data_IF_188092078452
#
_entry.id   IF_188092078452
#
_cell.length_a   1.000
_cell.length_b   1.000
_cell.length_c   1.000
_cell.angle_alpha   90.00
_cell.angle_beta   90.00
_cell.angle_gamma   90.00
#
_symmetry.space_group_name_H-M   'P 1'
#
loop_
_entity.id
_entity.type
_entity.pdbx_description
1 polymer ?
#
# COMPACT_ATOMS: atom_id res chain seq x y z
N UNK A 1 22.59 -60.48 50.54
CA UNK A 1 22.02 -60.61 48.50
C UNK A 1 21.06 -59.85 48.40
N UNK A 2 19.87 -59.92 49.11
CA UNK A 2 18.29 -59.34 49.21
C UNK A 2 18.43 -57.77 49.54
N UNK A 3 19.22 -57.30 50.33
CA UNK A 3 19.42 -56.16 50.78
C UNK A 3 19.86 -55.12 49.81
N UNK A 4 20.95 -55.68 48.61
CA UNK A 4 21.61 -54.94 47.55
C UNK A 4 20.71 -54.66 46.36
N UNK A 5 19.62 -55.51 46.14
CA UNK A 5 18.77 -55.58 44.86
C UNK A 5 17.90 -54.72 45.30
N UNK A 6 17.54 -54.28 46.54
CA UNK A 6 16.32 -53.53 46.67
C UNK A 6 17.01 -51.97 46.56
N UNK A 7 18.33 -51.55 46.87
CA UNK A 7 18.73 -50.61 46.66
C UNK A 7 18.85 -50.10 44.97
N UNK A 8 19.12 -50.79 44.36
CA UNK A 8 19.76 -50.58 42.96
C UNK A 8 18.21 -50.33 41.99
N UNK A 9 17.08 -51.09 42.02
CA UNK A 9 15.72 -50.97 42.36
C UNK A 9 15.43 -49.72 42.45
N UNK A 10 15.39 -49.14 43.55
CA UNK A 10 15.73 -47.50 43.97
C UNK A 10 16.14 -46.84 43.09
N UNK A 11 17.19 -47.20 42.71
CA UNK A 11 18.37 -46.17 41.97
C UNK A 11 17.62 -46.06 40.56
N UNK A 12 17.73 -47.06 39.88
CA UNK A 12 17.26 -46.89 38.78
C UNK A 12 15.66 -46.75 38.32
N UNK A 13 14.60 -46.47 39.38
CA UNK A 13 13.53 -45.85 39.37
C UNK A 13 13.55 -44.29 39.76
N UNK A 14 14.44 -44.21 40.34
CA UNK A 14 14.79 -42.43 40.40
C UNK A 14 15.59 -41.92 39.20
N UNK A 15 16.58 -42.77 38.61
CA UNK A 15 17.11 -42.80 37.47
C UNK A 15 15.72 -42.14 36.34
N UNK A 16 14.85 -42.97 36.02
CA UNK A 16 13.96 -43.42 35.47
C UNK A 16 12.60 -41.99 35.53
N UNK A 17 12.68 -41.56 36.74
CA UNK A 17 11.69 -40.34 37.28
C UNK A 17 12.58 -38.77 37.20
N UNK A 18 13.62 -38.80 37.05
CA UNK A 18 14.62 -37.66 36.30
C UNK A 18 15.03 -37.79 34.71
N UNK A 19 14.41 -38.52 33.99
CA UNK A 19 14.23 -38.69 32.49
C UNK A 19 12.83 -38.48 32.10
N UNK A 20 11.49 -38.38 32.92
CA UNK A 20 10.54 -37.85 32.70
C UNK A 20 9.77 -36.38 32.69
N UNK A 21 10.92 -35.84 33.20
CA UNK A 21 10.51 -34.44 33.69
C UNK A 21 11.18 -33.41 32.58
N UNK A 22 11.88 -33.44 31.43
CA UNK A 22 12.29 -32.48 30.51
C UNK A 22 11.44 -32.70 29.30
N UNK A 23 10.04 -31.98 29.68
CA UNK A 23 8.99 -31.96 28.35
C UNK A 23 10.08 -30.33 27.74
N UNK A 24 10.26 -30.52 26.59
CA UNK A 24 10.80 -29.48 25.77
C UNK A 24 9.58 -28.67 26.26
N UNK A 25 10.20 -27.53 27.28
CA UNK A 25 9.08 -26.02 27.38
C UNK A 25 8.70 -25.66 25.77
N UNK A 26 7.90 -25.63 25.54
CA UNK A 26 7.08 -25.21 24.32
C UNK A 26 7.19 -23.94 24.21
N UNK A 27 8.48 -23.22 24.14
CA UNK A 27 8.58 -21.96 23.70
C UNK A 27 7.38 -21.78 23.18
N UNK A 28 7.10 -20.33 22.98
CA UNK A 28 5.83 -19.64 22.45
C UNK A 28 5.93 -19.65 21.19
N UNK A 29 5.21 -19.79 19.78
CA UNK A 29 5.69 -19.22 18.43
C UNK A 29 6.41 -18.54 18.56
N UNK A 30 7.91 -18.43 17.91
CA UNK A 30 8.86 -16.81 17.11
C UNK A 30 8.37 -16.43 16.28
N UNK A 31 7.29 -15.47 16.56
CA UNK A 31 6.34 -14.80 15.54
C UNK A 31 7.52 -13.92 14.44
N UNK A 32 8.69 -13.98 15.16
CA UNK A 32 9.73 -12.99 14.17
C UNK A 32 10.05 -13.85 13.30
N UNK A 33 10.67 -14.84 13.38
CA UNK A 33 11.14 -16.29 13.02
C UNK A 33 9.81 -16.76 11.96
N UNK A 34 8.50 -16.77 12.34
CA UNK A 34 7.46 -17.17 11.45
C UNK A 34 7.22 -16.44 10.47
N UNK A 35 6.70 -15.38 10.76
CA UNK A 35 6.21 -14.17 9.70
C UNK A 35 7.83 -13.45 8.75
N UNK A 36 8.97 -13.22 9.19
CA UNK A 36 10.21 -12.84 8.38
C UNK A 36 10.48 -14.13 7.46
N UNK A 37 10.34 -15.56 7.92
CA UNK A 37 10.49 -16.35 6.34
C UNK A 37 9.57 -16.33 5.57
N UNK A 38 8.42 -15.50 5.73
CA UNK A 38 7.67 -15.45 4.66
C UNK A 38 7.92 -13.86 4.35
N UNK A 39 8.36 -12.84 4.46
CA UNK A 39 8.84 -11.85 3.69
C UNK A 39 8.57 -11.90 2.04
N UNK A 40 7.93 -10.89 1.53
CA UNK A 40 8.13 -11.16 -0.30
C UNK A 40 9.19 -10.45 -0.63
N UNK A 41 9.81 -11.30 -1.31
CA UNK A 41 10.64 -10.91 -2.15
C UNK A 41 10.57 -10.44 -3.88
N UNK A 42 10.23 -9.53 -4.78
CA UNK A 42 10.72 -9.23 -6.05
C UNK A 42 12.15 -9.34 -6.57
N UNK A 43 12.66 -10.05 -7.21
CA UNK A 43 13.61 -10.11 -8.20
C UNK A 43 13.54 -9.75 -9.51
N UNK A 44 12.58 -9.30 -10.29
CA UNK A 44 11.99 -8.88 -11.44
C UNK A 44 11.11 -8.18 -11.50
N UNK A 45 10.72 -7.70 -12.65
CA UNK A 45 9.39 -7.17 -12.97
C UNK A 45 8.27 -8.10 -13.01
N UNK A 46 7.27 -8.06 -12.16
CA UNK A 46 6.48 -8.83 -12.39
C UNK A 46 5.28 -7.77 -12.04
N UNK A 47 3.93 -7.70 -13.12
CA UNK A 47 3.21 -6.98 -13.01
C UNK A 47 1.79 -7.40 -12.59
N UNK A 48 1.72 -8.87 -11.76
CA UNK A 48 0.74 -9.61 -10.51
C UNK A 48 1.57 -9.56 -9.22
N UNK A 49 3.10 -9.28 -9.20
CA UNK A 49 3.23 -8.96 -7.86
C UNK A 49 4.09 -7.44 -7.36
N UNK A 50 2.96 -6.83 -7.75
CA UNK A 50 3.37 -5.51 -7.01
C UNK A 50 3.42 -5.87 -5.33
N UNK A 51 3.84 -5.03 -4.69
CA UNK A 51 4.12 -5.01 -3.33
C UNK A 51 2.87 -3.35 -2.42
N UNK A 52 2.70 -3.37 -1.52
CA UNK A 52 1.48 -2.53 -0.96
C UNK A 52 2.10 -2.54 0.54
N UNK A 53 2.23 -0.98 0.75
CA UNK A 53 2.48 -0.79 2.33
C UNK A 53 0.89 0.14 2.87
N UNK A 54 0.65 -0.38 4.11
CA UNK A 54 -0.91 0.34 4.84
C UNK A 54 -0.93 0.23 6.14
N UNK A 55 -2.27 0.86 6.29
CA UNK A 55 -2.41 1.11 7.34
C UNK A 55 -3.58 0.47 8.18
N UNK A 56 -4.35 -0.49 7.10
CA UNK A 56 -5.80 -0.71 7.73
C UNK A 56 -7.15 -0.37 6.99
N UNK A 57 -6.58 1.15 7.15
CA UNK A 57 -7.54 2.64 6.76
C UNK A 57 -6.99 3.06 5.23
N UNK A 58 -5.58 2.94 4.65
CA UNK A 58 -5.11 3.36 3.71
C UNK A 58 -4.01 2.12 2.90
N UNK A 59 -3.93 2.37 1.88
CA UNK A 59 -3.06 1.26 0.88
C UNK A 59 -1.84 2.53 0.00
N UNK A 60 -0.75 2.02 -0.45
CA UNK A 60 -0.22 2.28 -1.34
C UNK A 60 0.64 1.04 -1.62
N UNK A 61 0.21 1.35 -2.97
CA UNK A 61 0.69 -0.19 -4.06
C UNK A 61 1.49 0.73 -4.68
N UNK A 62 2.68 -0.12 -4.98
CA UNK A 62 4.39 0.31 -5.89
C UNK A 62 4.34 -0.97 -6.47
N UNK A 63 5.37 -0.46 -8.36
CA UNK A 63 6.06 -1.00 -8.79
C UNK A 63 7.49 -1.45 -7.66
N UNK A 64 8.34 -2.23 -8.81
CA UNK A 64 9.57 -2.61 -8.21
C UNK A 64 10.42 -1.42 -8.12
N UNK A 65 10.11 -0.37 -8.61
CA UNK A 65 11.15 0.92 -8.24
C UNK A 65 10.78 1.50 -6.28
N UNK A 66 10.27 0.84 -5.91
CA UNK A 66 9.47 1.12 -4.08
C UNK A 66 8.47 2.25 -4.24
N UNK A 67 8.13 3.00 -5.01
CA UNK A 67 6.45 3.87 -5.42
C UNK A 67 6.42 3.61 -6.78
N UNK A 68 5.18 4.41 -7.24
CA UNK A 68 4.12 4.42 -8.51
C UNK A 68 4.73 4.86 -9.83
N UNK A 69 6.24 4.34 -9.94
CA UNK A 69 7.20 5.07 -11.01
C UNK A 69 6.40 4.42 -12.65
N UNK A 70 5.82 3.45 -12.56
CA UNK A 70 5.64 3.07 -14.15
C UNK A 70 3.89 2.27 -13.74
N UNK A 71 2.92 3.42 -13.76
CA UNK A 71 1.80 2.54 -13.63
C UNK A 71 1.46 1.84 -15.04
N UNK A 72 1.35 2.79 -15.82
CA UNK A 72 1.05 2.29 -17.38
C UNK A 72 1.10 0.78 -17.45
N UNK A 73 2.57 0.24 -17.16
CA UNK A 73 2.81 -0.83 -17.12
C UNK A 73 2.34 -2.38 -16.36
N UNK A 74 1.52 -1.87 -15.14
CA UNK A 74 0.71 -2.46 -14.59
C UNK A 74 -0.34 -2.23 -14.28
N UNK A 75 -0.94 -1.33 -15.59
CA UNK A 75 -2.72 -1.38 -15.38
C UNK A 75 -3.34 -2.26 -15.88
N UNK A 76 -2.58 -3.43 -16.28
CA UNK A 76 -3.67 -4.80 -17.08
C UNK A 76 -3.27 -5.82 -16.19
N UNK A 77 -1.96 -5.86 -15.35
CA UNK A 77 -1.76 -6.71 -13.82
C UNK A 77 -2.54 -6.20 -12.73
N UNK A 78 -1.61 -6.02 -11.39
CA UNK A 78 -2.49 -5.29 -10.64
C UNK A 78 -2.10 -3.95 -10.32
N UNK A 79 -3.60 -3.40 -10.41
CA UNK A 79 -2.61 -1.69 -10.99
C UNK A 79 -2.36 -1.36 -9.40
N UNK A 80 -1.44 0.31 -9.71
CA UNK A 80 -0.98 0.64 -8.98
C UNK A 80 -2.26 1.85 -8.27
N UNK A 81 -1.97 1.72 -6.88
CA UNK A 81 -3.39 2.89 -6.62
C UNK A 81 -2.89 3.40 -5.39
N UNK A 82 -3.55 4.58 -5.17
CA UNK A 82 -3.38 4.91 -3.77
C UNK A 82 -4.62 4.88 -3.20
N UNK A 83 -5.59 4.53 -2.25
CA UNK A 83 -6.72 4.40 -2.03
C UNK A 83 -6.72 4.71 0.15
N UNK A 84 -7.59 5.12 0.45
CA UNK A 84 -8.45 4.98 1.34
C UNK A 84 -10.05 4.76 1.89
N UNK A 85 -10.63 3.99 3.53
CA UNK A 85 -11.49 4.41 3.45
C UNK A 85 -12.57 5.26 3.84
N UNK A 86 -11.66 6.60 3.55
CA UNK A 86 -12.59 8.00 3.26
C UNK A 86 -12.72 8.00 1.21
N UNK A 87 -11.81 7.83 0.91
CA UNK A 87 -11.74 8.03 -0.75
C UNK A 87 -12.68 7.53 -1.25
N UNK A 88 -13.94 7.98 -1.29
CA UNK A 88 -14.87 7.65 -2.31
C UNK A 88 -15.56 9.11 -3.25
N UNK A 89 -15.58 8.80 -4.00
CA UNK A 89 -16.70 9.59 -5.48
C UNK A 89 -17.58 9.62 -5.85
N UNK A 90 -18.86 10.23 -6.00
CA UNK A 90 -19.83 10.23 -7.09
C UNK A 90 -20.03 11.46 -8.23
N UNK A 91 -20.38 10.44 -9.11
CA UNK A 91 -20.51 11.54 -10.50
C UNK A 91 -22.24 12.27 -10.11
N UNK A 92 -21.92 13.47 -10.69
CA UNK A 92 -22.92 14.28 -10.14
C UNK A 92 -24.43 13.70 -10.43
N UNK A 93 -25.08 13.88 -10.01
CA UNK A 93 -26.71 13.43 -10.40
C UNK A 93 -27.93 14.58 -10.79
N UNK A 94 -27.25 14.76 -12.01
CA UNK A 94 -28.41 16.26 -12.18
C UNK A 94 -30.15 15.32 -12.68
N UNK A 95 -30.72 14.22 -12.76
CA UNK A 95 -31.61 13.32 -13.26
C UNK A 95 -32.09 12.95 -11.67
N UNK A 96 -31.53 12.83 -10.96
CA UNK A 96 -32.02 12.60 -8.81
C UNK A 96 -32.35 10.87 -8.89
N UNK A 97 -31.75 10.40 -9.86
CA UNK A 97 -31.51 8.84 -9.64
C UNK A 97 -31.98 8.61 -7.64
N UNK A 98 -32.80 8.11 -8.12
CA UNK A 98 -33.21 7.08 -6.38
C UNK A 98 -33.25 5.52 -6.31
N UNK A 99 -33.22 4.82 -5.51
CA UNK A 99 -33.52 3.62 -5.38
C UNK A 99 -35.29 2.91 -6.10
N UNK A 100 -35.71 4.15 -5.90
CA UNK A 100 -37.41 3.85 -6.63
C UNK A 100 -37.71 3.85 -8.45
N UNK A 101 -36.53 4.35 -8.46
CA UNK A 101 -35.90 4.25 -10.37
C UNK A 101 -36.08 2.91 -10.51
N UNK A 102 -35.30 1.91 -9.45
CA UNK A 102 -34.85 0.91 -9.74
C UNK A 102 -35.33 -0.54 -9.20
N UNK A 103 -36.75 -0.06 -8.11
CA UNK A 103 -37.64 -1.10 -7.33
C UNK A 103 -38.88 -1.56 -8.28
N UNK A 104 -38.27 -3.03 -8.31
CA UNK A 104 -39.88 -3.57 -8.81
C UNK A 104 -40.37 -4.53 -7.12
N UNK A 105 -41.62 -4.32 -7.13
CA UNK A 105 -42.70 -4.96 -6.04
C UNK A 105 -42.10 -6.29 -6.14
N UNK A 106 -41.47 -7.13 -5.18
CA UNK A 106 -42.15 -8.85 -4.84
C UNK A 106 -42.82 -8.75 -3.57
N UNK A 107 -43.65 -9.79 -3.94
CA UNK A 107 -44.49 -10.25 -2.88
C UNK A 107 -43.59 -12.02 -1.75
N UNK A 108 -43.32 -11.34 -1.06
CA UNK A 108 -42.83 -12.60 0.18
C UNK A 108 -44.06 -13.85 0.51
N UNK A 109 -43.49 -14.34 1.46
CA UNK A 109 -43.64 -16.11 1.50
C UNK A 109 -44.87 -15.78 2.18
N UNK A 110 -45.17 -14.21 3.36
CA UNK A 110 -46.15 -13.73 3.74
C UNK A 110 -47.23 -12.85 3.08
N UNK A 111 -47.42 -12.42 1.70
CA UNK A 111 -47.85 -11.43 0.80
C UNK A 111 -47.79 -10.67 1.35
N UNK A 112 -46.42 -10.12 1.96
CA UNK A 112 -46.03 -8.56 2.00
C UNK A 112 -45.30 -7.97 0.52
N UNK A 113 -45.71 -7.01 0.44
CA UNK A 113 -45.22 -6.01 -0.95
C UNK A 113 -43.81 -5.65 -0.27
N UNK A 114 -42.45 -5.89 -0.91
CA UNK A 114 -41.17 -5.65 -0.70
C UNK A 114 -41.15 -4.92 -1.91
N UNK A 115 -40.03 -3.35 -1.90
CA UNK A 115 -39.68 -2.96 -3.01
C UNK A 115 -37.94 -3.23 -2.89
N UNK A 116 -37.97 -4.29 -4.18
CA UNK A 116 -36.81 -4.55 -4.29
C UNK A 116 -35.46 -4.18 -5.38
N UNK A 117 -34.75 -3.54 -4.99
CA UNK A 117 -33.97 -2.84 -6.43
C UNK A 117 -33.56 -4.25 -7.52
N UNK A 118 -33.82 -3.84 -8.95
CA UNK A 118 -33.71 -4.81 -9.86
C UNK A 118 -32.49 -4.46 -11.07
N UNK A 119 -31.90 -4.67 -11.46
CA UNK A 119 -30.66 -4.37 -12.66
C UNK A 119 -31.82 -4.04 -13.82
N UNK A 120 -32.29 -2.87 -14.38
CA UNK A 120 -32.65 -2.30 -15.20
C UNK A 120 -31.85 -2.56 -16.83
N UNK A 121 -32.31 -2.48 -17.84
CA UNK A 121 -31.10 -2.50 -18.77
C UNK A 121 -31.27 -1.41 -19.90
N UNK A 122 -32.93 -0.46 -19.82
CA UNK A 122 -32.86 0.81 -20.87
C UNK A 122 -34.22 1.60 -19.89
N UNK A 123 -34.16 2.93 -20.62
CA UNK A 123 -35.08 3.90 -20.16
C UNK A 123 -34.41 4.39 -18.60
N UNK A 124 -35.23 5.38 -17.75
CA UNK A 124 -34.88 6.06 -17.06
C UNK A 124 -34.50 4.80 -15.94
N UNK A 125 -34.93 3.80 -15.34
CA UNK A 125 -34.44 2.67 -14.71
C UNK A 125 -33.39 2.24 -15.20
N UNK A 126 -32.96 2.12 -16.29
CA UNK A 126 -31.54 1.66 -16.93
C UNK A 126 -30.67 2.52 -16.05
N UNK A 127 -30.73 3.85 -16.84
CA UNK A 127 -29.82 4.93 -16.57
C UNK A 127 -29.59 4.94 -15.17
N UNK A 128 -30.91 4.66 -14.32
CA UNK A 128 -30.76 5.18 -12.89
C UNK A 128 -29.74 3.62 -11.85
N UNK A 129 -30.13 2.21 -12.85
CA UNK A 129 -29.28 1.67 -12.55
C UNK A 129 -27.64 1.68 -12.96
N UNK A 130 -27.51 2.25 -14.06
CA UNK A 130 -25.70 2.36 -14.46
C UNK A 130 -25.70 3.68 -13.12
N UNK A 131 -26.59 4.44 -12.67
CA UNK A 131 -26.07 5.46 -11.53
C UNK A 131 -25.55 4.86 -10.58
N UNK A 132 -26.73 4.15 -9.92
CA UNK A 132 -26.80 3.75 -8.41
C UNK A 132 -25.52 2.61 -8.42
N UNK A 133 -25.41 2.20 -9.44
CA UNK A 133 -24.43 0.52 -9.16
C UNK A 133 -22.79 1.33 -9.18
N UNK A 134 -22.45 2.35 -9.69
CA UNK A 134 -21.12 2.92 -9.92
C UNK A 134 -21.15 4.10 -8.28
N UNK A 135 -21.87 4.65 -7.89
CA UNK A 135 -21.96 5.64 -7.34
C UNK A 135 -22.54 5.34 -5.44
N UNK A 136 -21.77 5.57 -4.96
CA UNK A 136 -20.21 5.76 -4.39
C UNK A 136 -19.39 5.13 -4.85
N UNK A 137 -18.21 5.28 -5.82
CA UNK A 137 -17.20 3.94 -6.32
C UNK A 137 -15.68 4.86 -5.55
N UNK A 138 -15.09 3.69 -5.12
CA UNK A 138 -13.53 4.17 -4.42
C UNK A 138 -12.76 4.89 -5.88
N UNK A 139 -12.25 5.97 -4.84
CA UNK A 139 -11.61 7.41 -5.43
C UNK A 139 -9.96 6.70 -5.65
N UNK A 140 -9.05 6.30 -6.92
CA UNK A 140 -7.73 6.47 -6.60
C UNK A 140 -7.68 8.25 -6.51
N UNK A 141 -6.29 7.80 -5.56
CA UNK A 141 -6.11 9.37 -4.34
C UNK A 141 -4.74 10.22 -5.06
N UNK A 142 -4.04 9.33 -5.90
CA UNK A 142 -3.39 10.03 -6.66
C UNK A 142 -2.03 9.21 -7.09
N UNK A 143 -0.88 9.22 -7.89
CA UNK A 143 -0.06 8.27 -8.48
C UNK A 143 1.22 9.55 -7.85
N UNK A 144 2.09 8.57 -7.10
CA UNK A 144 2.95 9.29 -6.28
C UNK A 144 4.74 8.01 -6.61
N UNK A 145 5.24 8.84 -8.02
CA UNK A 145 6.27 8.21 -8.43
C UNK A 145 7.56 9.08 -8.78
N UNK A 146 8.55 7.67 -9.19
CA UNK A 146 9.69 8.39 -9.60
C UNK A 146 9.81 9.10 -11.33
N UNK A 147 10.01 10.21 -11.70
CA UNK A 147 10.53 10.42 -12.91
C UNK A 147 12.13 10.18 -13.05
N UNK A 148 12.79 9.25 -13.72
CA UNK A 148 14.17 9.27 -13.68
C UNK A 148 14.46 9.35 -15.25
N UNK A 149 15.36 10.08 -15.32
CA UNK A 149 15.66 10.55 -16.68
C UNK A 149 17.06 9.96 -17.19
N UNK A 150 17.38 9.52 -18.28
CA UNK A 150 18.65 9.14 -18.76
C UNK A 150 19.29 9.95 -19.15
N UNK A 151 21.21 9.94 -19.04
CA UNK A 151 21.82 11.03 -19.47
C UNK A 151 22.16 11.67 -20.29
N UNK A 152 21.27 11.23 -21.59
CA UNK A 152 20.74 11.90 -22.89
C UNK A 152 19.33 13.29 -22.43
N UNK A 153 18.57 12.70 -21.05
CA UNK A 153 17.46 13.66 -20.99
C UNK A 153 16.07 12.43 -21.29
N UNK A 154 16.09 11.25 -21.91
CA UNK A 154 15.18 10.28 -21.91
C UNK A 154 14.62 9.86 -20.73
N UNK A 155 13.38 9.70 -21.04
CA UNK A 155 12.59 9.20 -19.72
C UNK A 155 13.19 7.52 -19.73
N UNK A 156 13.28 7.04 -18.43
CA UNK A 156 13.79 6.00 -18.22
C UNK A 156 12.32 4.95 -18.48
N UNK A 157 12.68 3.88 -19.26
CA UNK A 157 11.27 2.82 -19.47
C UNK A 157 11.57 1.49 -18.28
N UNK A 158 11.02 0.88 -18.17
CA UNK A 158 10.53 -0.12 -17.18
C UNK A 158 11.38 -1.36 -17.83
N UNK A 159 11.88 -1.15 -18.84
CA UNK A 159 12.90 -2.11 -19.07
C UNK A 159 14.48 -1.68 -19.10
N UNK A 160 14.85 -0.67 -18.85
CA UNK A 160 15.74 -0.14 -18.25
C UNK A 160 16.13 -0.13 -16.82
N UNK A 161 15.28 -0.54 -16.16
CA UNK A 161 15.55 -1.13 -14.57
C UNK A 161 15.98 -2.37 -14.62
N UNK A 162 17.32 -2.61 -13.73
CA UNK A 162 18.35 -3.94 -13.74
C UNK A 162 18.42 -3.73 -12.29
N UNK A 163 19.14 -5.42 -12.04
CA UNK A 163 19.46 -5.79 -11.25
C UNK A 163 18.70 -5.65 -9.79
N UNK A 164 17.25 -5.83 -9.94
CA UNK A 164 16.20 -5.67 -9.43
C UNK A 164 16.29 -6.76 -7.89
N UNK A 165 16.15 -6.01 -6.47
CA UNK A 165 15.61 -7.16 -5.44
C UNK A 165 15.08 -6.02 -4.38
N UNK A 166 13.88 -6.25 -3.98
CA UNK A 166 12.52 -5.55 -3.46
C UNK A 166 12.01 -6.90 -2.73
N UNK A 167 11.99 -5.95 -1.13
CA UNK A 167 11.83 -6.50 -0.33
C UNK A 167 10.63 -6.30 0.22
N UNK A 168 9.25 -6.77 0.79
CA UNK A 168 8.48 -6.07 1.84
C UNK A 168 8.89 -7.25 3.37
N UNK A 169 9.32 -6.39 4.55
CA UNK A 169 9.64 -6.79 5.74
C UNK A 169 7.90 -7.22 6.53
N UNK A 170 7.46 -7.99 6.61
CA UNK A 170 6.43 -8.05 7.34
C UNK A 170 6.54 -7.66 8.68
N UNK A 171 7.53 -8.29 9.40
CA UNK A 171 7.84 -7.55 10.95
C UNK A 171 7.77 -6.25 11.18
N UNK A 172 7.81 -5.64 10.05
CA UNK A 172 8.15 -4.28 10.11
C UNK A 172 7.07 -2.94 9.43
N UNK A 173 6.15 -3.81 8.63
CA UNK A 173 5.80 -2.99 7.31
C UNK A 173 6.48 -2.29 6.49
N UNK A 174 7.83 -2.49 5.78
CA UNK A 174 8.47 -1.83 5.23
C UNK A 174 8.69 -2.00 4.03
N UNK A 175 8.54 -1.27 2.81
CA UNK A 175 9.15 -1.85 1.67
C UNK A 175 10.79 -1.35 1.66
N UNK A 176 11.65 -2.23 1.18
CA UNK A 176 12.92 -1.48 0.72
C UNK A 176 13.07 -2.54 -0.84
N UNK A 177 13.20 -0.96 -1.88
CA UNK A 177 13.91 -1.95 -3.81
C UNK A 177 15.24 -1.28 -3.63
N UNK A 178 15.95 -2.47 -4.01
CA UNK A 178 17.26 -2.02 -4.83
C UNK A 178 17.23 -2.34 -6.12
N UNK A 179 17.90 -1.79 -6.89
CA UNK A 179 17.69 -1.68 -8.22
C UNK A 179 18.77 -0.60 -9.03
N UNK A 180 19.06 -0.77 -10.39
CA UNK A 180 20.31 -0.20 -11.11
C UNK A 180 19.31 0.60 -12.17
N UNK A 181 19.69 1.54 -12.50
CA UNK A 181 19.61 2.39 -14.24
C UNK A 181 20.82 2.99 -14.57
N UNK A 182 21.12 2.83 -15.88
CA UNK A 182 22.33 2.98 -16.55
C UNK A 182 23.82 2.59 -15.58
N UNK A 183 23.69 1.10 -14.90
CA UNK A 183 24.21 1.12 -13.97
C UNK A 183 24.77 1.68 -12.50
N UNK A 184 23.74 2.75 -12.57
CA UNK A 184 23.84 4.06 -11.39
C UNK A 184 22.91 2.93 -10.01
N UNK A 185 22.99 2.86 -9.04
CA UNK A 185 22.44 2.44 -8.11
C UNK A 185 21.68 3.72 -7.53
N UNK A 186 20.14 2.62 -7.32
CA UNK A 186 18.76 3.41 -6.60
C UNK A 186 18.28 2.45 -5.52
N UNK A 187 18.49 2.98 -4.39
CA UNK A 187 17.89 2.71 -3.27
C UNK A 187 16.74 3.34 -2.56
N UNK A 188 15.32 2.81 -2.20
CA UNK A 188 13.84 3.14 -1.66
C UNK A 188 13.43 2.46 -0.65
N UNK A 189 13.66 3.12 0.58
CA UNK A 189 12.64 2.72 1.52
C UNK A 189 11.35 3.37 1.48
N UNK A 190 10.45 2.15 2.00
CA UNK A 190 8.60 3.17 2.13
C UNK A 190 8.73 2.26 2.85
N UNK A 191 7.60 3.29 3.88
CA UNK A 191 6.61 3.13 4.78
C UNK A 191 5.53 3.90 4.97
N UNK A 192 4.36 3.06 5.45
CA UNK A 192 2.85 3.69 5.66
C UNK A 192 3.12 3.77 7.59
N UNK A 193 2.49 4.72 7.73
CA UNK A 193 2.05 5.96 8.93
C UNK A 193 1.01 5.05 9.50
N UNK A 194 1.27 4.57 11.14
CA UNK A 194 0.08 3.41 11.48
C UNK A 194 -1.52 4.60 11.66
N UNK A 195 -1.19 5.82 12.27
CA UNK A 195 -3.21 6.52 12.20
C UNK A 195 -3.02 7.57 11.36
N UNK A 196 -2.57 7.70 10.44
CA UNK A 196 -2.50 9.01 9.29
C UNK A 196 -2.26 8.17 7.92
N UNK A 197 -3.08 8.65 6.96
CA UNK A 197 -3.16 7.94 5.83
C UNK A 197 -1.68 8.75 4.83
N UNK A 198 -1.01 8.27 5.40
CA UNK A 198 0.71 9.03 5.00
C UNK A 198 1.71 7.93 4.67
N UNK A 199 2.55 7.96 3.61
CA UNK A 199 3.40 7.52 3.46
C UNK A 199 4.47 8.05 3.44
N UNK A 200 5.81 7.54 4.07
CA UNK A 200 7.31 8.06 4.01
C UNK A 200 8.17 7.25 3.62
N UNK A 201 9.15 7.59 2.82
CA UNK A 201 10.15 7.60 1.76
C UNK A 201 11.69 7.62 1.91
N UNK A 202 12.48 7.28 2.11
CA UNK A 202 14.03 7.23 1.62
C UNK A 202 14.47 7.08 0.08
N UNK A 203 15.10 7.71 -0.31
CA UNK A 203 15.75 7.20 -1.35
C UNK A 203 17.20 7.74 -1.18
N UNK A 204 17.94 7.22 -1.72
CA UNK A 204 19.52 7.29 -1.84
C UNK A 204 20.39 6.71 -3.67
N UNK A 205 20.67 7.56 -4.04
CA UNK A 205 21.28 7.58 -5.45
C UNK A 205 21.95 8.79 -5.87
N UNK A 206 23.15 8.64 -6.38
CA UNK A 206 23.75 9.53 -7.42
C UNK A 206 22.89 10.25 -8.50
N UNK A 207 21.91 9.73 -8.85
CA UNK A 207 20.97 10.26 -9.74
C UNK A 207 19.88 11.65 -9.39
N UNK A 208 20.28 11.69 -8.02
CA UNK A 208 19.50 12.97 -7.13
C UNK A 208 20.39 14.21 -7.42
N UNK A 209 21.71 13.76 -7.11
CA UNK A 209 22.55 14.75 -7.51
C UNK A 209 22.97 15.68 -8.80
N UNK A 210 22.68 14.86 -9.70
CA UNK A 210 23.07 14.70 -11.34
C UNK A 210 21.77 15.35 -11.89
N UNK A 211 20.70 15.77 -10.80
CA UNK A 211 19.31 16.17 -11.51
C UNK A 211 18.64 14.85 -12.45
N UNK A 212 18.66 13.70 -12.54
CA UNK A 212 17.95 13.13 -13.07
C UNK A 212 17.29 11.60 -12.25
N UNK A 213 16.82 12.34 -10.74
CA UNK A 213 16.09 11.01 -9.87
C UNK A 213 15.22 12.12 -9.79
N UNK A 214 13.74 12.60 -9.85
CA UNK A 214 12.80 13.48 -8.98
C UNK A 214 11.43 13.18 -8.67
N UNK A 215 10.70 13.67 -7.95
CA UNK A 215 9.40 13.08 -7.60
C UNK A 215 8.35 13.66 -8.57
N UNK A 216 7.29 12.66 -9.13
CA UNK A 216 6.38 12.76 -9.49
C UNK A 216 5.13 12.25 -8.95
N UNK A 217 4.06 13.46 -8.98
CA UNK A 217 2.66 13.55 -8.43
C UNK A 217 1.75 14.01 -9.39
N UNK A 218 0.95 12.75 -10.02
CA UNK A 218 0.09 12.98 -10.71
C UNK A 218 -1.06 12.64 -10.06
N UNK A 219 -2.40 13.50 -9.87
CA UNK A 219 -3.73 12.88 -10.26
C UNK A 219 -4.94 12.97 -10.78
N UNK A 220 -5.72 12.11 -11.51
CA UNK A 220 -6.63 11.42 -11.94
C UNK A 220 -8.09 11.73 -11.33
N UNK A 221 -9.13 11.54 -12.72
CA UNK A 221 -10.69 12.18 -12.06
C UNK A 221 -10.94 11.02 -11.51
N UNK A 222 -12.45 10.45 -11.12
CA UNK A 222 -12.92 9.67 -10.42
C UNK A 222 -13.28 8.48 -12.03
N UNK A 223 -13.24 7.26 -11.85
CA UNK A 223 -13.80 5.93 -13.10
C UNK A 223 -14.44 5.24 -12.43
N UNK A 224 -15.73 5.07 -13.35
CA UNK A 224 -16.57 4.04 -13.30
C UNK A 224 -16.47 2.67 -13.92
N UNK A 225 -15.38 2.39 -14.12
CA UNK A 225 -14.99 1.39 -14.91
C UNK A 225 -14.79 0.09 -13.47
N UNK A 226 -15.31 -0.59 -13.96
CA UNK A 226 -15.56 -2.03 -12.29
C UNK A 226 -14.48 -2.91 -12.52
N UNK A 227 -13.16 -3.12 -13.21
CA UNK A 227 -12.18 -3.90 -13.65
C UNK A 227 -11.01 -3.20 -14.44
N UNK A 228 -10.90 -1.71 -13.96
CA UNK A 228 -9.95 -1.09 -14.35
C UNK A 228 -9.22 -0.46 -12.82
N UNK A 229 -7.90 0.50 -13.43
CA UNK A 229 -7.40 1.05 -12.01
C UNK A 229 -8.20 2.20 -11.14
N UNK A 230 -9.96 2.49 -11.65
CA UNK A 230 -10.08 3.42 -10.99
C UNK A 230 -9.55 4.79 -11.37
N UNK A 231 -9.44 5.07 -12.62
CA UNK A 231 -8.14 6.29 -12.70
C UNK A 231 -8.77 7.05 -14.39
N UNK A 232 -9.70 8.16 -14.46
CA UNK A 232 -9.50 8.98 -15.57
C UNK A 232 -8.76 10.03 -15.64
N UNK A 233 -7.96 9.85 -16.70
CA UNK A 233 -6.61 10.94 -17.02
C UNK A 233 -6.97 11.36 -18.49
N UNK A 234 -8.27 11.14 -18.92
CA UNK A 234 -8.32 11.75 -20.22
C UNK A 234 -9.43 13.36 -20.15
N UNK A 235 -9.86 13.33 -19.06
CA UNK A 235 -10.53 14.42 -18.72
C UNK A 235 -10.39 15.63 -17.37
N UNK A 236 -9.49 16.34 -17.68
CA UNK A 236 -8.17 17.06 -16.82
C UNK A 236 -9.29 18.48 -16.41
N UNK A 237 -9.77 18.71 -17.14
CA UNK A 237 -11.30 19.52 -17.47
C UNK A 237 -12.04 19.66 -16.73
N UNK A 238 -12.39 17.99 -15.87
CA UNK A 238 -13.70 18.03 -15.02
C UNK A 238 -13.00 18.07 -13.45
N UNK A 239 -11.85 18.49 -12.98
CA UNK A 239 -11.28 18.41 -11.54
C UNK A 239 -10.27 19.79 -11.34
N UNK A 240 -9.60 19.79 -10.28
CA UNK A 240 -8.97 20.77 -9.68
C UNK A 240 -7.69 20.42 -9.37
N UNK A 241 -5.98 21.13 -8.68
CA UNK A 241 -5.48 21.19 -8.14
C UNK A 241 -4.64 22.56 -8.29
N UNK A 242 -5.16 22.80 -6.82
CA UNK A 242 -4.81 24.37 -6.30
C UNK A 242 -3.05 23.84 -5.44
N UNK A 243 -2.19 24.19 -6.02
CA UNK A 243 -0.77 23.93 -5.36
C UNK A 243 -0.69 25.39 -4.17
N UNK A 244 0.38 24.94 -3.45
CA UNK A 244 0.50 25.84 -2.66
C UNK A 244 1.06 25.73 -2.05
N UNK A 245 2.33 26.60 -1.65
CA UNK A 245 3.52 25.99 -0.66
C UNK A 245 2.86 26.76 0.90
N UNK A 246 3.54 25.63 1.78
CA UNK A 246 2.94 26.05 3.06
C UNK A 246 3.71 25.85 3.91
N UNK A 247 4.68 25.62 3.44
CA UNK A 247 6.17 25.78 4.77
C UNK A 247 7.59 25.61 3.38
N UNK A 248 8.62 25.87 4.34
CA UNK A 248 9.81 25.96 3.66
C UNK A 248 10.00 24.30 3.51
N UNK A 249 10.27 23.35 1.60
CA UNK A 249 10.00 22.56 1.30
C UNK A 249 8.73 21.76 1.73
N UNK A 250 7.81 21.96 1.91
CA UNK A 250 6.46 22.16 2.27
C UNK A 250 5.08 22.49 1.46
N UNK A 251 4.73 21.29 0.52
CA UNK A 251 3.21 21.74 -0.46
C UNK A 251 2.36 21.27 -0.18
N UNK A 252 1.65 21.88 -0.58
CA UNK A 252 0.22 21.71 0.06
C UNK A 252 -1.00 21.39 -1.96
N UNK A 253 -1.59 20.25 -2.51
CA UNK A 253 -2.40 20.37 -3.63
C UNK A 253 -3.82 20.24 -2.94
N UNK A 254 -4.51 21.04 -2.87
CA UNK A 254 -5.77 20.80 -2.49
C UNK A 254 -7.11 20.55 -3.51
N UNK A 255 -7.17 19.68 -3.91
CA UNK A 255 -7.79 18.06 -4.62
C UNK A 255 -9.43 18.34 -4.79
N UNK A 256 -10.05 18.97 -5.82
CA UNK A 256 -11.61 19.46 -5.96
C UNK A 256 -11.88 18.51 -7.23
N UNK A 257 -12.96 17.41 -7.13
CA UNK A 257 -13.34 16.81 -8.11
C UNK A 257 -15.35 16.89 -7.86
N UNK A 258 -15.97 17.63 -8.38
CA UNK A 258 -17.37 17.79 -8.56
C UNK A 258 -18.02 17.82 -7.01
N UNK A 259 -18.72 16.81 -6.00
CA UNK A 259 -18.38 17.35 -4.39
C UNK A 259 -17.40 16.51 -3.62
N UNK A 260 -16.30 15.88 -4.33
CA UNK A 260 -14.89 15.61 -3.12
C UNK A 260 -13.84 15.91 -3.31
N UNK A 261 -13.89 16.59 -2.11
CA UNK A 261 -12.48 17.25 -1.76
C UNK A 261 -11.78 17.02 -0.88
N UNK A 262 -9.97 17.41 -0.85
CA UNK A 262 -9.28 16.23 -0.25
C UNK A 262 -8.21 17.14 -0.57
N UNK A 263 -7.17 17.10 0.27
CA UNK A 263 -5.47 17.42 0.02
C UNK A 263 -4.49 16.71 0.12
N UNK A 264 -3.15 17.05 -0.76
CA UNK A 264 -2.34 16.11 -0.57
C UNK A 264 -1.33 16.85 0.19
N UNK A 265 -0.61 16.65 1.26
CA UNK A 265 0.82 17.38 1.83
C UNK A 265 2.41 16.67 1.56
N UNK A 266 2.89 17.51 1.27
CA UNK A 266 4.13 16.51 0.70
C UNK A 266 4.94 17.56 1.23
N UNK A 267 5.92 17.08 2.47
CA UNK A 267 6.75 17.58 3.12
C UNK A 267 8.33 16.97 2.86
N UNK A 268 9.30 17.27 2.34
CA UNK A 268 10.67 16.69 2.23
C UNK A 268 11.70 17.73 2.99
N UNK A 269 12.93 16.82 3.41
CA UNK A 269 13.63 17.50 4.30
C UNK A 269 14.89 18.27 3.63
N UNK A 270 14.88 18.01 2.25
CA UNK A 270 15.99 18.09 1.97
C UNK A 270 15.51 19.33 0.98
N UNK A 271 16.51 20.45 0.51
CA UNK A 271 15.79 21.67 -0.39
C UNK A 271 15.09 20.85 -1.79
N UNK A 272 14.10 21.09 -2.15
CA UNK A 272 13.24 21.05 -3.42
C UNK A 272 12.42 22.25 -3.72
N UNK A 273 12.50 21.93 -5.18
CA UNK A 273 11.43 23.09 -5.90
C UNK A 273 10.72 22.01 -6.47
N UNK A 274 9.49 22.95 -6.89
CA UNK A 274 8.33 22.12 -8.08
C UNK A 274 8.43 22.80 -9.37
N UNK A 275 7.72 21.75 -10.32
CA UNK A 275 7.45 22.36 -11.70
C UNK A 275 6.03 22.26 -12.02
N UNK A 276 4.90 22.80 -12.12
CA UNK A 276 3.50 22.57 -13.11
C UNK A 276 4.31 21.46 -14.55
N UNK A 277 3.94 20.53 -14.69
CA UNK A 277 4.56 19.82 -16.02
C UNK A 277 3.51 19.06 -17.22
N UNK A 278 1.94 19.56 -16.66
CA UNK A 278 0.94 19.57 -17.38
C UNK A 278 -0.09 19.96 -16.19
N UNK A 279 -1.43 19.57 -16.62
CA UNK A 279 -3.13 19.63 -15.80
C UNK A 279 -2.50 18.40 -14.58
N UNK A 280 -2.38 18.82 -13.65
CA UNK A 280 -2.68 17.81 -12.05
C UNK A 280 -1.61 17.07 -12.02
N UNK A 281 -0.01 17.57 -13.01
CA UNK A 281 0.82 17.00 -13.00
C UNK A 281 2.26 17.52 -12.67
N UNK A 282 2.48 17.27 -11.18
CA UNK A 282 3.84 18.29 -10.59
C UNK A 282 5.10 17.22 -10.48
N UNK A 283 6.30 17.86 -10.75
CA UNK A 283 7.51 17.13 -10.91
C UNK A 283 8.17 18.10 -9.56
N UNK A 284 8.61 17.54 -8.22
CA UNK A 284 9.90 17.95 -7.49
C UNK A 284 11.21 17.17 -7.57
N UNK A 285 11.81 18.78 -7.88
CA UNK A 285 13.27 18.41 -8.28
C UNK A 285 14.10 18.74 -6.94
N UNK A 286 14.69 17.76 -6.52
CA UNK A 286 15.58 17.94 -5.45
C UNK A 286 16.99 18.65 -5.93
N UNK A 287 17.07 19.61 -4.88
CA UNK A 287 18.32 21.25 -5.23
C UNK A 287 19.42 20.40 -4.39
N UNK A 288 20.67 20.83 -5.18
CA UNK A 288 22.09 20.72 -4.16
C UNK A 288 22.85 19.31 -4.58
N UNK A 289 24.08 19.20 -4.32
CA UNK A 289 25.00 18.02 -4.32
C UNK A 289 24.77 16.69 -3.12
N UNK A 290 23.29 16.38 -2.80
CA UNK A 290 22.28 15.32 -2.06
C UNK A 290 22.14 14.25 -2.87
N UNK A 291 22.91 13.31 -2.04
CA UNK A 291 22.36 11.99 -2.80
C UNK A 291 21.44 11.34 -2.25
N UNK A 292 21.05 11.58 -1.18
CA UNK A 292 19.79 11.44 -0.60
C UNK A 292 18.81 12.64 -0.72
N UNK A 293 17.15 11.65 -0.65
CA UNK A 293 15.93 12.76 -0.11
C UNK A 293 15.04 11.68 0.30
N UNK A 294 14.34 12.48 1.40
CA UNK A 294 13.50 11.97 2.76
C UNK A 294 11.95 12.93 2.27
N UNK A 295 11.27 12.09 2.55
CA UNK A 295 9.51 13.12 1.81
C UNK A 295 8.70 12.15 2.44
N UNK A 296 7.68 13.09 3.03
CA UNK A 296 6.54 12.13 4.15
C UNK A 296 5.76 13.15 3.03
N UNK A 297 4.44 11.87 2.50
CA UNK A 297 2.69 12.23 2.08
C UNK A 297 1.68 12.57 2.42
N UNK A 298 0.86 12.97 3.12
CA UNK A 298 -0.02 12.73 3.64
C UNK A 298 -1.36 13.18 2.82
N UNK A 299 -2.41 12.08 2.98
CA UNK A 299 -3.55 12.25 2.21
C UNK A 299 -4.53 12.57 3.07
N UNK A 300 -5.65 13.52 2.80
CA UNK A 300 -6.82 13.79 3.77
C UNK A 300 -8.00 14.72 3.48
N UNK A 301 -8.93 14.14 4.30
CA UNK A 301 -10.54 15.27 4.33
C UNK A 301 -10.42 15.91 4.99
N UNK A 302 -9.81 16.10 6.24
CA UNK A 302 -9.57 17.24 7.03
C UNK A 302 -9.01 18.03 6.57
N UNK A 303 -8.84 19.71 7.06
CA UNK A 303 -8.49 20.67 6.56
C UNK A 303 -7.81 21.30 7.88
N UNK A 304 -7.24 21.00 8.44
CA UNK A 304 -6.47 21.28 9.90
C UNK A 304 -5.08 21.49 9.16
N UNK A 305 -4.10 21.82 10.39
CA UNK A 305 -2.33 22.03 10.02
C UNK A 305 -1.99 20.87 10.77
N UNK A 306 -1.28 20.17 10.08
CA UNK A 306 -0.83 18.92 10.67
C UNK A 306 1.16 19.10 10.29
N UNK A 307 1.65 18.81 11.52
CA UNK A 307 3.04 18.73 11.00
C UNK A 307 3.37 16.85 10.82
N UNK A 308 4.03 16.56 9.71
CA UNK A 308 4.06 15.70 8.94
C UNK A 308 5.72 15.35 9.75
N UNK A 309 5.14 13.74 10.22
CA UNK A 309 6.10 13.04 10.90
C UNK A 309 7.78 12.97 9.78
N UNK A 310 9.11 13.06 10.56
CA UNK A 310 10.28 12.51 9.53
C UNK A 310 10.16 11.38 9.12
N UNK A 311 11.01 10.72 7.91
CA UNK A 311 11.13 9.43 7.76
C UNK A 311 11.83 9.09 8.64
N UNK A 312 12.39 8.68 9.52
CA UNK A 312 12.89 7.92 11.24
C UNK A 312 11.86 7.53 12.14
N UNK A 313 10.94 9.02 12.02
CA UNK A 313 9.54 8.49 12.88
C UNK A 313 8.45 7.71 12.30
N UNK A 314 8.37 8.13 11.05
CA UNK A 314 6.98 6.81 10.34
C UNK A 314 7.47 5.37 10.54
N UNK A 315 9.08 5.37 10.38
CA UNK A 315 9.39 4.02 10.48
C UNK A 315 9.04 3.57 11.51
N UNK A 316 10.16 3.92 12.89
CA UNK A 316 9.57 3.62 14.03
C UNK A 316 7.85 3.04 14.35
N UNK A 317 7.16 4.02 13.86
CA UNK A 317 5.68 3.76 14.04
C UNK A 317 5.27 2.77 13.51
N UNK A 318 5.73 2.83 11.95
CA UNK A 318 5.07 1.57 11.45
C UNK A 318 5.82 0.30 11.86
N UNK A 319 7.13 -0.36 12.29
CA UNK A 319 7.63 -1.02 12.78
C UNK A 319 7.16 -1.29 14.52
N UNK A 320 6.62 -0.24 15.40
CA UNK A 320 6.15 -0.53 16.37
C UNK A 320 4.69 -1.41 15.93
N UNK A 321 3.93 -0.51 15.04
CA UNK A 321 2.40 -1.12 14.99
C UNK A 321 2.60 -2.83 14.46
N UNK A 322 3.36 -3.15 13.39
CA UNK A 322 3.46 -3.95 12.78
C UNK A 322 3.86 -5.16 13.99
N UNK A 323 5.03 -5.14 14.44
CA UNK A 323 5.44 -5.85 15.72
C UNK A 323 4.20 -6.17 16.91
N UNK A 324 3.29 -5.14 17.23
CA UNK A 324 2.29 -5.32 18.03
C UNK A 324 1.09 -6.27 16.99
N UNK A 325 0.91 -6.06 16.25
CA UNK A 325 -0.09 -7.10 15.07
C UNK A 325 0.24 -8.47 15.56
N UNK A 326 1.53 -8.40 15.04
CA UNK A 326 1.87 -9.97 14.66
C UNK A 326 2.03 -10.47 16.22
N UNK A 327 2.33 -9.96 17.73
CA UNK A 327 2.07 -10.60 18.29
C UNK A 327 0.79 -10.79 19.13
N UNK A 328 0.15 -9.87 19.49
CA UNK A 328 -1.26 -10.00 19.65
C UNK A 328 -2.01 -10.65 18.95
N UNK A 329 -1.82 -10.82 17.82
CA UNK A 329 -2.99 -11.13 16.58
C UNK A 329 -2.71 -13.07 17.40
N UNK A 330 -3.62 -13.97 16.51
CA UNK A 330 -4.06 -15.43 16.13
C UNK A 330 -3.16 -15.80 15.37
N UNK A 331 -1.82 -16.94 15.77
CA UNK A 331 -1.15 -17.41 14.79
C UNK A 331 -0.42 -18.46 14.71
N UNK A 332 -0.43 -19.26 13.46
CA UNK A 332 -0.30 -21.06 13.62
C UNK A 332 1.12 -21.03 12.95
N UNK A 333 1.84 -22.22 13.56
CA UNK A 333 3.17 -22.32 12.76
C UNK A 333 3.14 -23.84 12.47
N UNK A 334 3.48 -24.08 11.11
CA UNK A 334 3.50 -25.13 10.56
C UNK A 334 4.69 -25.93 10.64
N UNK A 335 5.91 -25.26 10.95
CA UNK A 335 7.39 -25.77 10.69
C UNK A 335 7.26 -27.41 11.31
N UNK A 336 6.38 -27.90 12.04
CA UNK A 336 6.63 -29.72 12.29
C UNK A 336 5.78 -29.90 12.16
N UNK A 337 4.74 -28.92 10.59
CA UNK A 337 3.96 -30.17 10.08
C UNK A 337 4.95 -31.05 8.81
N UNK A 338 5.02 -32.11 8.83
CA UNK A 338 5.38 -33.37 7.71
C UNK A 338 4.75 -33.29 6.51
N UNK A 339 3.82 -32.75 6.55
CA UNK A 339 2.96 -32.53 4.88
C UNK A 339 3.81 -31.76 4.27
N UNK A 340 3.91 -31.89 2.96
CA UNK A 340 4.81 -31.14 1.69
C UNK A 340 3.72 -29.80 1.13
N UNK A 341 2.68 -29.78 1.97
CA UNK A 341 1.90 -29.08 1.47
C UNK A 341 2.22 -27.69 2.63
N UNK A 342 2.30 -27.87 3.76
CA UNK A 342 2.84 -26.78 4.97
C UNK A 342 3.21 -25.59 4.49
N UNK A 343 4.27 -25.76 4.09
CA UNK A 343 4.77 -24.43 3.82
C UNK A 343 4.16 -23.56 2.73
N UNK A 344 3.73 -24.24 1.76
CA UNK A 344 2.93 -22.89 0.90
C UNK A 344 1.32 -22.68 1.66
N UNK A 345 0.80 -23.65 2.45
CA UNK A 345 -0.30 -23.47 3.56
C UNK A 345 -0.09 -22.33 4.49
N UNK A 346 1.18 -21.94 5.18
CA UNK A 346 1.68 -21.06 5.97
C UNK A 346 1.88 -20.04 5.27
N UNK A 347 2.69 -19.81 4.07
CA UNK A 347 2.77 -18.76 3.59
C UNK A 347 1.21 -17.97 3.10
N UNK A 348 -0.09 -18.54 2.59
CA UNK A 348 -1.15 -17.86 2.27
C UNK A 348 -1.66 -18.13 3.78
N UNK A 349 -1.43 -17.85 4.84
CA UNK A 349 -2.16 -17.77 6.22
C UNK A 349 -1.76 -16.55 6.90
N UNK A 350 -0.17 -16.25 6.15
CA UNK A 350 1.12 -15.41 6.35
C UNK A 350 0.25 -14.18 5.56
N UNK A 351 0.74 -14.14 4.58
CA UNK A 351 0.38 -13.13 3.29
C UNK A 351 -1.42 -13.42 3.17
#
# INVERSE_FOLDING_TARGET
MKWFIRRLDLIIFFLWLLSLGCHPKQLGIDRMDLVSRHNVINTKIDTLGSLTVGNGEFAFTVDVTGLQSFPDVYQNGIPLATQSQWGWHSFPNPEKYTNDDVAEVFASCNDRQLPVATQHGDGRAGAATQWLRTNPHRLHLGIIGLQLLKNDGEEIQINDVKDIEQTLDLWSGKITSVYKVENIPVRVELVAHEKRDLIAFKIESPLISSGNLKIRMKFPYGSDCHTCDGADWNHPEKHQSIMTESGENEFLIHRILDSTEYEVVASFAQNISYTEAGDHHFIFSPAGDEQFLEGSILFKEDFEGDELPTFSEAVEDSRMSYQKFWEDGGAIDFSQCSDPRAFELERRVIL
#
